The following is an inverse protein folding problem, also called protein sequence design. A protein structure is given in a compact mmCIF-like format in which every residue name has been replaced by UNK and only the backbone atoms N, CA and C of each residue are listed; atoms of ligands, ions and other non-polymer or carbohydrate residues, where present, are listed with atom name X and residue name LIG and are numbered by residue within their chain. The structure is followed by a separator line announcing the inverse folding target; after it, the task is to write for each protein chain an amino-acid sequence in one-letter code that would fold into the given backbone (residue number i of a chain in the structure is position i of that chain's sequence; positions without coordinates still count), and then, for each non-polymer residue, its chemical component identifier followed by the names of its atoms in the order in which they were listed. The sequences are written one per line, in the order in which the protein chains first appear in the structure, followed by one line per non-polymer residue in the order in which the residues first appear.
data_IF_370915620910
#
_entry.id   IF_370915620910
#
_cell.length_a   1.000
_cell.length_b   1.000
_cell.length_c   1.000
_cell.angle_alpha   90.00
_cell.angle_beta   90.00
_cell.angle_gamma   90.00
#
_symmetry.space_group_name_H-M   'P 1'
#
loop_
_entity.id
_entity.type
_entity.pdbx_description
1 polymer ?
#
# COMPACT_ATOMS: atom_id res chain seq x y z
N UNK A 1 -0.73 -35.20 3.56
CA UNK A 1 0.35 -34.96 2.69
C UNK A 1 0.42 -33.20 2.55
N UNK A 2 1.17 -32.70 3.18
CA UNK A 2 1.51 -31.38 2.64
C UNK A 2 1.98 -31.01 1.83
N UNK A 3 1.20 -30.63 0.91
CA UNK A 3 1.49 -30.62 -0.59
C UNK A 3 2.68 -29.52 -1.02
N UNK A 4 4.28 -29.80 -1.18
CA UNK A 4 5.23 -29.03 -1.23
C UNK A 4 5.06 -27.63 -1.85
N UNK A 5 5.35 -26.87 -1.67
CA UNK A 5 5.08 -25.60 -2.62
C UNK A 5 6.09 -26.05 -3.68
N UNK A 6 5.84 -25.69 -5.31
CA UNK A 6 6.60 -25.47 -6.15
C UNK A 6 6.10 -24.06 -7.16
N UNK A 7 7.43 -23.90 -7.82
CA UNK A 7 6.68 -23.28 -9.20
C UNK A 7 5.64 -23.59 -10.08
N UNK A 8 5.20 -24.42 -9.89
CA UNK A 8 4.40 -25.49 -10.84
C UNK A 8 2.92 -24.72 -10.04
N UNK A 9 2.66 -25.43 -8.60
CA UNK A 9 1.86 -25.61 -7.75
C UNK A 9 1.24 -24.29 -7.22
N UNK A 10 2.38 -23.28 -7.23
CA UNK A 10 1.89 -21.88 -5.75
C UNK A 10 1.63 -20.92 -6.50
N UNK A 11 0.63 -20.61 -6.36
CA UNK A 11 -0.18 -19.19 -6.73
C UNK A 11 0.07 -18.20 -6.32
N UNK A 12 0.79 -17.63 -7.53
CA UNK A 12 1.73 -15.60 -7.16
C UNK A 12 0.35 -14.86 -6.19
N UNK A 13 -0.33 -14.88 -6.51
CA UNK A 13 -1.27 -13.70 -5.83
C UNK A 13 -1.58 -13.80 -4.07
N UNK A 14 -1.57 -15.56 -3.59
CA UNK A 14 -1.07 -16.13 -2.07
C UNK A 14 -0.24 -15.80 -1.69
N UNK A 15 0.90 -16.05 -2.45
CA UNK A 15 2.22 -15.40 -2.35
C UNK A 15 2.90 -14.59 -1.65
N UNK A 16 1.89 -13.90 -2.32
CA UNK A 16 2.28 -12.10 -2.74
C UNK A 16 1.72 -11.27 -1.54
N UNK A 17 0.18 -12.03 -1.01
CA UNK A 17 -0.35 -11.66 0.32
C UNK A 17 0.44 -12.17 1.39
N UNK A 18 0.84 -13.27 1.55
CA UNK A 18 1.43 -13.98 2.47
C UNK A 18 2.92 -13.08 3.11
N UNK A 19 3.54 -12.69 1.78
CA UNK A 19 4.54 -12.13 1.59
C UNK A 19 4.77 -10.34 2.10
N UNK A 20 3.61 -9.91 1.88
CA UNK A 20 3.84 -7.93 1.33
C UNK A 20 2.66 -7.67 2.28
N UNK A 21 1.30 -8.52 2.70
CA UNK A 21 0.60 -7.61 3.27
C UNK A 21 0.31 -8.23 4.60
N UNK A 22 -0.15 -7.12 5.47
CA UNK A 22 -0.76 -7.55 6.57
C UNK A 22 -1.54 -6.32 7.10
N UNK A 23 -3.19 -6.76 6.47
CA UNK A 23 -3.86 -5.33 6.63
C UNK A 23 -4.60 -5.19 7.88
N UNK A 24 -4.14 -6.05 8.94
CA UNK A 24 -5.45 -6.29 10.21
C UNK A 24 -4.56 -4.88 11.26
N UNK A 25 -3.56 -4.64 11.52
CA UNK A 25 -2.88 -3.65 11.76
C UNK A 25 -3.20 -1.62 11.15
N UNK A 26 -2.85 -2.21 9.85
CA UNK A 26 -3.41 -0.44 9.03
C UNK A 26 -4.69 -0.32 9.13
N UNK A 27 -5.93 -1.24 9.10
CA UNK A 27 -7.34 -1.01 9.19
C UNK A 27 -7.36 -0.29 11.09
N UNK A 28 -6.30 -1.16 11.95
CA UNK A 28 -6.72 -0.53 13.22
C UNK A 28 -6.07 1.03 13.17
N UNK A 29 -4.62 0.81 12.56
CA UNK A 29 -4.19 2.23 12.34
C UNK A 29 -4.89 3.10 12.42
N UNK A 30 -5.84 2.73 10.54
CA UNK A 30 -6.42 4.52 10.20
C UNK A 30 -7.63 4.07 11.41
N UNK A 31 -8.18 3.40 11.53
CA UNK A 31 -9.39 3.60 12.50
C UNK A 31 -9.30 3.98 13.71
N UNK A 32 -8.47 4.06 14.51
CA UNK A 32 -7.97 4.90 15.57
C UNK A 32 -7.65 6.45 15.19
N UNK A 33 -7.03 6.44 14.07
CA UNK A 33 -6.48 7.93 14.27
C UNK A 33 -7.56 9.21 13.66
N UNK A 34 -8.73 8.30 12.58
CA UNK A 34 -10.39 8.72 11.92
C UNK A 34 -10.62 9.14 13.57
N UNK A 35 -10.81 8.25 14.24
CA UNK A 35 -11.92 8.52 15.46
C UNK A 35 -11.43 9.26 16.01
N UNK A 36 -10.01 9.17 16.50
CA UNK A 36 -9.30 10.48 17.09
C UNK A 36 -9.70 11.91 16.61
N UNK A 37 -9.16 12.24 15.51
CA UNK A 37 -9.70 13.38 15.08
C UNK A 37 -10.82 13.72 14.32
N UNK A 38 -12.20 12.80 14.13
CA UNK A 38 -13.23 13.36 14.02
C UNK A 38 -14.47 13.28 14.85
N UNK A 39 -13.98 12.23 15.88
CA UNK A 39 -14.93 11.76 16.94
C UNK A 39 -16.15 11.11 16.33
N UNK A 40 -16.03 10.32 15.42
CA UNK A 40 -16.32 9.21 14.84
C UNK A 40 -15.70 8.28 13.82
N UNK A 41 -16.74 6.54 14.10
CA UNK A 41 -15.47 5.55 13.24
C UNK A 41 -16.04 6.26 11.71
N UNK A 42 -15.01 5.65 10.98
CA UNK A 42 -15.14 5.75 9.27
C UNK A 42 -15.96 4.86 9.41
N UNK A 43 -16.35 4.93 7.71
CA UNK A 43 -17.71 3.22 7.37
C UNK A 43 -17.50 3.10 5.79
N UNK A 44 -16.93 3.80 5.09
CA UNK A 44 -16.48 3.88 3.96
C UNK A 44 -15.37 4.14 3.34
N UNK A 45 -14.91 3.07 2.92
CA UNK A 45 -12.95 3.21 2.71
C UNK A 45 -13.27 2.93 0.67
N UNK A 46 -12.22 3.39 0.15
CA UNK A 46 -11.94 3.33 -1.13
C UNK A 46 -10.52 3.00 -1.33
N UNK A 47 -10.02 1.87 -1.93
CA UNK A 47 -8.58 1.27 -1.75
C UNK A 47 -7.99 1.61 -3.08
N UNK A 48 -7.08 2.55 -3.67
CA UNK A 48 -6.81 2.78 -5.00
C UNK A 48 -5.57 1.74 -4.95
N UNK A 49 -5.62 1.28 -5.78
CA UNK A 49 -4.31 0.05 -6.45
C UNK A 49 -4.93 -1.08 -5.69
N UNK A 50 -6.16 -1.66 -5.43
CA UNK A 50 -6.25 -2.46 -4.71
C UNK A 50 -6.01 -4.17 -5.05
N UNK A 51 -5.27 -4.61 -6.17
CA UNK A 51 -5.00 -5.77 -6.78
C UNK A 51 -6.13 -6.98 -5.72
N UNK A 52 -5.82 -7.63 -5.44
CA UNK A 52 -6.48 -9.11 -4.78
C UNK A 52 -7.50 -8.43 -3.76
N UNK A 53 -7.34 -6.57 -3.21
CA UNK A 53 -8.21 -6.26 -2.36
C UNK A 53 -8.16 -6.98 -0.73
N UNK A 54 -7.34 -7.54 -0.39
CA UNK A 54 -7.14 -8.22 0.93
C UNK A 54 -7.39 -7.22 1.72
N UNK A 55 -7.03 -5.77 1.40
CA UNK A 55 -7.10 -5.02 2.73
C UNK A 55 -8.38 -4.16 2.84
N UNK A 56 -8.92 -4.30 1.13
CA UNK A 56 -10.66 -4.26 0.97
C UNK A 56 -11.48 -5.04 2.04
N UNK A 57 -11.29 -6.23 2.22
CA UNK A 57 -11.85 -7.67 3.13
C UNK A 57 -11.54 -7.54 4.83
N UNK A 58 -10.51 -6.82 5.03
CA UNK A 58 -9.80 -6.99 6.57
C UNK A 58 -10.76 -5.54 6.72
N UNK A 59 -10.79 -4.63 5.93
CA UNK A 59 -11.66 -3.38 6.00
C UNK A 59 -13.14 -3.54 6.42
N UNK A 60 -13.76 -4.39 5.64
CA UNK A 60 -15.27 -4.53 6.03
C UNK A 60 -15.29 -5.96 6.84
N UNK A 61 -14.48 -6.95 7.38
CA UNK A 61 -14.76 -7.85 8.54
C UNK A 61 -14.73 -7.23 9.90
N UNK A 62 -13.66 -5.98 10.18
CA UNK A 62 -13.54 -5.13 11.04
C UNK A 62 -14.95 -4.79 11.77
N UNK A 63 -15.66 -4.48 10.99
CA UNK A 63 -17.25 -4.09 11.54
C UNK A 63 -18.53 -4.18 10.52
N UNK A 64 -19.49 -4.39 11.04
CA UNK A 64 -20.61 -4.87 10.27
C UNK A 64 -21.21 -3.54 9.39
N UNK A 65 -20.82 -2.42 9.77
CA UNK A 65 -21.30 -1.14 8.93
C UNK A 65 -20.21 -0.85 7.65
N UNK A 66 -19.30 -1.33 7.69
CA UNK A 66 -17.94 -0.85 6.76
C UNK A 66 -18.57 -1.61 5.10
N UNK A 67 -18.15 -0.21 4.35
CA UNK A 67 -18.08 -1.10 2.89
C UNK A 67 -17.14 -0.40 2.47
N UNK A 68 -16.55 -1.38 1.51
CA UNK A 68 -14.87 -1.15 0.70
C UNK A 68 -15.57 -0.73 -1.04
N UNK A 69 -14.58 0.15 -1.31
CA UNK A 69 -14.72 0.23 -3.06
C UNK A 69 -12.94 0.03 -3.15
N UNK A 70 -12.42 -1.29 -4.22
CA UNK A 70 -11.86 -1.17 -4.40
C UNK A 70 -11.50 -1.45 -6.02
N UNK A 71 -10.56 -0.59 -5.88
CA UNK A 71 -9.97 0.44 -7.71
C UNK A 71 -8.53 -0.22 -8.15
N UNK A 72 -8.61 -1.05 -9.29
CA UNK A 72 -7.70 -1.08 -9.96
C UNK A 72 -7.75 -1.53 -11.61
N UNK A 73 -6.49 -1.36 -12.24
CA UNK A 73 -6.29 -1.30 -13.74
C UNK A 73 -6.32 -3.05 -14.14
N UNK A 74 -5.93 -3.95 -13.22
CA UNK A 74 -5.57 -5.72 -13.37
C UNK A 74 -6.76 -6.77 -13.09
N UNK A 75 -7.31 -6.50 -14.36
CA UNK A 75 -8.88 -7.34 -14.09
C UNK A 75 -8.78 -8.97 -14.00
N UNK A 76 -7.50 -9.30 -13.68
CA UNK A 76 -7.09 -10.73 -13.71
C UNK A 76 -6.61 -10.89 -12.02
N UNK A 77 -6.50 -9.91 -11.45
CA UNK A 77 -5.83 -9.89 -9.83
C UNK A 77 -7.17 -9.85 -9.25
N UNK A 78 -7.87 -9.08 -9.39
CA UNK A 78 -9.45 -8.37 -8.78
C UNK A 78 -10.36 -9.67 -9.06
N UNK A 79 -10.26 -10.39 -10.36
CA UNK A 79 -11.08 -11.66 -10.36
C UNK A 79 -10.81 -12.72 -9.31
N UNK A 80 -9.16 -13.14 -8.94
CA UNK A 80 -8.69 -13.31 -8.41
C UNK A 80 -9.71 -13.07 -6.43
N UNK A 81 -9.30 -12.31 -6.16
CA UNK A 81 -9.75 -11.56 -4.98
C UNK A 81 -11.63 -11.69 -5.00
N UNK A 82 -12.12 -11.24 -5.80
CA UNK A 82 -13.54 -11.60 -5.87
C UNK A 82 -14.18 -13.34 -5.11
N UNK A 83 -12.95 -14.03 -5.96
CA UNK A 83 -13.00 -15.58 -5.93
C UNK A 83 -12.72 -15.92 -4.32
N UNK A 84 -11.57 -15.39 -3.61
CA UNK A 84 -11.09 -15.20 -2.34
C UNK A 84 -12.00 -14.89 -1.63
N UNK A 85 -12.61 -13.70 -1.77
CA UNK A 85 -13.07 -12.86 -0.42
C UNK A 85 -15.12 -13.04 -0.84
N UNK A 86 -15.64 -13.85 -1.11
CA UNK A 86 -17.22 -14.01 -1.03
C UNK A 86 -17.63 -13.61 -0.32
N UNK A 87 -17.26 -13.84 0.85
CA UNK A 87 -17.89 -14.04 2.37
C UNK A 87 -18.08 -12.32 2.83
N UNK A 88 -17.37 -10.78 1.58
CA UNK A 88 -17.90 -9.76 2.11
C UNK A 88 -18.27 -9.35 0.76
N UNK A 89 -18.99 -9.91 -0.48
CA UNK A 89 -19.11 -9.16 -1.64
C UNK A 89 -20.03 -8.48 -1.45
N UNK A 90 -21.00 -8.61 -0.39
CA UNK A 90 -22.32 -7.76 -0.51
C UNK A 90 -22.16 -6.43 0.03
N UNK A 91 -20.77 -6.12 0.76
CA UNK A 91 -20.07 -4.42 0.73
C UNK A 91 -19.09 -4.56 0.58
N UNK A 92 -18.24 -5.12 -0.35
CA UNK A 92 -17.99 -4.60 -1.58
C UNK A 92 -18.32 -4.14 -3.39
N UNK A 93 -17.29 -3.17 -3.44
CA UNK A 93 -17.90 -2.76 -4.87
C UNK A 93 -16.63 -2.95 -5.43
N UNK A 94 -16.23 -3.60 -6.78
CA UNK A 94 -15.15 -3.73 -7.63
C UNK A 94 -14.98 -2.63 -8.40
N UNK A 95 -14.08 -1.88 -8.91
CA UNK A 95 -14.02 -0.77 -10.43
C UNK A 95 -13.00 -1.25 -10.91
N UNK A 96 -12.98 -1.62 -11.86
CA UNK A 96 -11.91 -1.75 -13.18
C UNK A 96 -11.71 -0.48 -13.72
N UNK A 97 -10.70 0.37 -13.15
CA UNK A 97 -10.36 2.11 -13.63
C UNK A 97 -9.23 2.70 -13.21
N UNK A 98 -8.69 3.61 -13.70
CA UNK A 98 -8.13 4.04 -13.60
C UNK A 98 -8.01 5.23 -12.57
N UNK A 99 -6.84 4.72 -11.35
CA UNK A 99 -7.08 5.85 -9.90
C UNK A 99 -7.42 7.16 -10.32
N UNK A 100 -6.63 8.08 -11.41
CA UNK A 100 -6.50 9.28 -11.82
C UNK A 100 -7.93 9.61 -12.36
N UNK A 101 -8.74 8.59 -12.60
CA UNK A 101 -10.12 9.33 -13.30
C UNK A 101 -11.24 8.03 -13.09
N UNK A 102 -11.13 7.52 -12.03
CA UNK A 102 -12.50 6.85 -10.97
C UNK A 102 -13.31 7.64 -10.73
N UNK A 103 -14.55 7.60 -11.17
CA UNK A 103 -16.04 7.88 -10.13
C UNK A 103 -16.19 7.20 -9.54
N UNK A 104 -16.57 7.49 -8.41
CA UNK A 104 -17.00 6.81 -6.94
C UNK A 104 -17.71 7.82 -6.07
N UNK A 105 -18.51 7.11 -5.23
CA UNK A 105 -19.12 7.77 -4.37
C UNK A 105 -18.23 8.40 -3.17
N UNK A 106 -18.21 9.50 -2.80
CA UNK A 106 -17.75 10.11 -1.92
C UNK A 106 -17.12 9.28 -0.46
N UNK A 107 -16.13 8.82 0.10
CA UNK A 107 -16.18 8.12 1.01
C UNK A 107 -15.32 8.97 2.13
N UNK A 108 -15.32 8.28 3.69
CA UNK A 108 -14.54 8.90 4.71
C UNK A 108 -13.02 8.20 4.69
N UNK A 109 -12.57 6.89 3.81
CA UNK A 109 -11.04 7.25 3.61
C UNK A 109 -10.89 6.50 2.48
N UNK A 110 -9.58 7.31 1.79
CA UNK A 110 -9.16 6.57 0.77
C UNK A 110 -7.66 6.07 1.39
N UNK A 111 -7.29 5.14 0.33
CA UNK A 111 -5.63 4.53 0.82
C UNK A 111 -5.11 4.18 -0.71
N UNK A 112 -3.79 4.32 -0.38
CA UNK A 112 -3.10 3.77 -1.68
C UNK A 112 -1.51 3.01 -0.63
N UNK A 113 -1.99 2.21 -0.53
CA UNK A 113 -0.86 1.25 0.06
C UNK A 113 0.51 0.54 -0.75
N UNK A 114 1.05 -0.06 0.16
CA UNK A 114 2.39 -0.76 -0.66
C UNK A 114 3.09 -0.13 -1.74
N UNK A 115 3.28 1.07 -1.82
CA UNK A 115 4.38 2.48 -1.99
C UNK A 115 3.41 2.32 -3.89
N UNK A 116 2.59 1.83 -4.70
CA UNK A 116 1.73 1.51 -5.38
C UNK A 116 1.30 3.18 -6.29
N UNK A 117 1.02 4.07 -5.60
CA UNK A 117 1.15 5.16 -6.07
C UNK A 117 2.59 5.94 -6.40
N UNK A 118 3.88 4.92 -6.22
CA UNK A 118 4.96 5.25 -6.92
C UNK A 118 5.35 5.17 -8.30
N UNK A 119 4.20 4.41 -9.23
CA UNK A 119 4.12 4.48 -10.40
C UNK A 119 3.72 5.95 -11.14
N UNK A 120 3.36 6.97 -10.74
CA UNK A 120 3.36 8.29 -10.96
C UNK A 120 4.87 8.89 -10.99
N UNK A 121 5.62 9.41 -12.11
CA UNK A 121 6.93 9.43 -12.32
C UNK A 121 6.70 10.89 -12.41
N UNK A 122 6.29 11.59 -12.59
CA UNK A 122 5.79 13.07 -12.95
C UNK A 122 5.10 13.70 -11.47
N UNK A 123 5.52 14.78 -11.09
CA UNK A 123 4.85 15.31 -10.60
C UNK A 123 3.28 15.88 -10.18
N UNK A 124 3.50 16.20 -11.83
CA UNK A 124 2.23 16.93 -12.59
C UNK A 124 1.21 15.75 -12.42
N UNK A 125 1.62 14.85 -12.71
CA UNK A 125 0.50 13.63 -12.63
C UNK A 125 0.13 13.04 -11.62
N UNK A 126 1.43 12.90 -10.43
CA UNK A 126 1.04 12.82 -8.94
C UNK A 126 0.10 14.12 -7.89
N UNK A 127 0.05 15.37 -8.71
CA UNK A 127 -0.84 16.43 -7.91
C UNK A 127 -1.87 16.07 -8.62
N UNK A 128 -2.07 15.80 -9.49
CA UNK A 128 -3.31 15.62 -10.21
C UNK A 128 -4.28 14.12 -9.76
N UNK A 129 -3.72 13.19 -9.58
CA UNK A 129 -4.24 11.80 -8.61
C UNK A 129 -4.55 12.54 -7.30
N UNK A 130 -3.52 12.57 -7.04
CA UNK A 130 -3.78 13.17 -5.26
C UNK A 130 -5.23 14.76 -5.29
N UNK A 131 -5.21 15.30 -6.34
CA UNK A 131 -6.96 16.12 -6.24
C UNK A 131 -7.51 15.08 -6.55
N UNK A 132 -7.61 14.22 -7.49
CA UNK A 132 -8.54 13.16 -7.39
C UNK A 132 -8.87 12.65 -6.59
N UNK A 133 -7.81 12.19 -5.71
CA UNK A 133 -8.23 11.61 -4.18
C UNK A 133 -9.62 12.42 -3.71
N UNK A 134 -8.70 13.54 -3.38
CA UNK A 134 -9.15 14.70 -2.60
C UNK A 134 -10.89 14.63 -3.04
N UNK A 135 -11.22 14.54 -4.15
CA UNK A 135 -12.39 14.75 -4.91
C UNK A 135 -13.34 14.01 -4.89
N UNK A 136 -13.00 12.96 -4.29
CA UNK A 136 -13.53 11.16 -4.33
C UNK A 136 -13.87 11.16 -2.48
N UNK A 137 -13.08 12.31 -1.75
CA UNK A 137 -13.19 11.67 0.10
C UNK A 137 -14.75 12.57 0.58
N UNK A 138 -15.42 12.38 1.58
CA UNK A 138 -15.87 13.43 2.33
C UNK A 138 -15.35 14.24 2.67
N UNK A 139 -16.55 15.59 3.04
CA UNK A 139 -15.56 16.93 3.81
C UNK A 139 -14.74 16.83 4.55
N UNK A 140 -15.21 16.05 5.62
CA UNK A 140 -13.18 15.61 6.63
C UNK A 140 -12.95 13.97 6.47
N UNK A 141 -13.07 13.66 5.38
CA UNK A 141 -12.10 12.82 5.05
C UNK A 141 -10.73 12.50 5.33
N UNK A 142 -10.30 11.31 4.89
CA UNK A 142 -9.17 11.04 5.43
C UNK A 142 -8.07 10.38 4.09
N UNK A 143 -7.17 10.67 3.54
CA UNK A 143 -6.25 9.97 2.41
C UNK A 143 -5.46 9.48 3.20
N UNK A 144 -4.73 7.98 3.15
CA UNK A 144 -3.76 7.22 3.76
C UNK A 144 -2.67 6.42 2.96
N UNK A 145 -1.70 7.17 2.37
CA UNK A 145 -0.31 6.33 2.29
C UNK A 145 0.81 6.22 2.94
N UNK A 146 0.98 5.26 2.26
CA UNK A 146 2.75 4.26 2.73
C UNK A 146 4.09 5.16 2.12
N UNK A 147 5.08 5.47 3.01
CA UNK A 147 6.44 5.48 1.66
C UNK A 147 7.69 5.28 3.03
N UNK A 148 8.42 4.49 2.29
CA UNK A 148 9.46 4.07 2.28
C UNK A 148 10.70 5.09 2.46
N UNK A 149 11.84 5.19 2.90
CA UNK A 149 12.63 6.07 2.41
C UNK A 149 14.03 5.45 3.33
N UNK A 150 15.27 6.31 3.15
CA UNK A 150 15.97 6.31 3.76
C UNK A 150 17.13 5.84 2.80
N UNK A 151 18.68 5.56 2.86
CA UNK A 151 19.57 5.10 2.00
C UNK A 151 19.47 4.09 1.01
N UNK A 152 19.26 3.48 2.10
CA UNK A 152 18.69 1.72 1.46
C UNK A 152 17.54 1.66 0.62
N UNK A 153 17.03 2.63 0.46
CA UNK A 153 15.24 2.84 -0.43
C UNK A 153 16.01 3.49 -1.66
N UNK A 154 17.74 3.70 -1.83
CA UNK A 154 18.01 4.68 -2.89
C UNK A 154 19.01 3.19 -3.63
N UNK A 155 19.65 2.35 -3.20
CA UNK A 155 20.56 1.57 -3.36
C UNK A 155 20.20 0.59 -4.11
N UNK A 156 21.07 0.02 -4.90
CA UNK A 156 20.94 -1.08 -4.84
C UNK A 156 20.83 -2.56 -4.67
N UNK A 157 20.15 -2.76 -4.19
CA UNK A 157 20.04 -4.18 -3.24
C UNK A 157 19.05 -5.39 -3.55
N UNK A 158 19.40 -6.65 -2.96
CA UNK A 158 18.39 -7.50 -2.93
C UNK A 158 18.13 -8.52 -1.71
N UNK A 159 17.03 -8.18 -0.54
CA UNK A 159 16.19 -8.80 0.39
C UNK A 159 15.81 -10.24 0.23
N UNK A 160 16.15 -11.14 1.06
CA UNK A 160 15.49 -12.80 0.88
C UNK A 160 14.87 -12.87 1.92
N UNK A 161 13.95 -13.02 2.34
CA UNK A 161 12.71 -13.92 3.36
C UNK A 161 12.33 -14.72 3.29
N UNK A 162 12.66 -15.68 4.55
CA UNK A 162 12.54 -16.70 4.26
C UNK A 162 11.18 -17.21 5.25
N UNK A 163 9.96 -17.53 4.60
CA UNK A 163 8.57 -18.01 4.40
C UNK A 163 8.05 -18.95 4.37
N UNK A 164 6.90 -19.67 5.28
CA UNK A 164 6.56 -20.76 5.24
C UNK A 164 6.77 -21.63 3.75
N UNK A 165 7.19 -22.08 3.55
CA UNK A 165 7.39 -23.29 2.27
C UNK A 165 8.36 -22.50 1.14
N UNK A 166 8.56 -21.44 1.21
CA UNK A 166 9.00 -20.79 -0.03
C UNK A 166 9.93 -19.61 0.27
N UNK A 167 10.85 -18.84 -0.47
CA UNK A 167 11.44 -17.38 0.15
C UNK A 167 10.91 -16.42 -0.94
N UNK A 168 10.67 -15.48 -0.21
CA UNK A 168 10.80 -14.66 -0.80
C UNK A 168 11.51 -13.78 -1.41
N UNK A 169 11.91 -12.79 -2.86
CA UNK A 169 12.71 -12.21 -2.76
C UNK A 169 12.40 -10.76 -3.52
N UNK A 170 12.92 -9.55 -2.76
CA UNK A 170 12.62 -8.40 -3.31
C UNK A 170 14.38 -7.80 -3.52
N UNK A 171 13.79 -7.45 -5.06
CA UNK A 171 14.88 -7.39 -6.08
C UNK A 171 14.67 -5.61 -6.23
N UNK A 172 16.03 -4.68 -5.93
CA UNK A 172 16.09 -3.35 -6.12
C UNK A 172 17.37 -3.29 -6.88
N UNK A 173 16.21 -2.32 -8.36
CA UNK A 173 17.33 -2.19 -9.31
C UNK A 173 18.31 -0.85 -9.24
N UNK A 174 19.24 -0.59 -9.97
CA UNK A 174 19.96 0.94 -9.97
C UNK A 174 19.01 1.96 -9.90
N UNK A 175 19.32 3.06 -9.07
CA UNK A 175 18.48 4.17 -9.54
C UNK A 175 19.01 5.00 -10.09
N UNK A 176 17.75 5.78 -11.05
CA UNK A 176 18.52 6.50 -12.14
C UNK A 176 18.45 8.16 -10.83
N UNK A 177 19.79 8.55 -11.00
CA UNK A 177 20.08 9.89 -10.48
C UNK A 177 19.50 11.57 -10.82
N UNK A 178 19.18 11.39 -11.97
CA UNK A 178 18.04 12.52 -12.38
C UNK A 178 16.55 12.20 -12.30
N UNK A 179 16.07 11.46 -12.37
CA UNK A 179 14.73 11.32 -12.44
C UNK A 179 13.88 9.89 -11.09
N UNK A 180 15.55 10.09 -10.34
CA UNK A 180 14.59 8.43 -8.91
C UNK A 180 13.82 7.85 -9.67
N UNK A 181 14.01 7.39 -10.95
CA UNK A 181 13.54 6.35 -11.17
C UNK A 181 14.28 4.99 -11.15
N UNK A 182 13.47 3.79 -10.71
CA UNK A 182 14.22 2.43 -10.87
C UNK A 182 13.45 1.35 -11.06
N UNK A 183 13.78 0.13 -11.24
CA UNK A 183 13.03 -1.09 -11.35
C UNK A 183 12.88 -1.69 -10.45
N UNK A 184 11.78 -2.54 -9.57
CA UNK A 184 11.78 -2.83 -7.95
C UNK A 184 10.92 -4.73 -8.83
N UNK A 185 11.16 -5.51 -8.42
CA UNK A 185 10.90 -6.81 -8.52
C UNK A 185 10.63 -7.49 -7.20
N UNK A 186 9.67 -8.89 -7.46
CA UNK A 186 9.32 -9.35 -6.71
C UNK A 186 9.57 -10.98 -6.99
N UNK A 187 10.49 -11.62 -6.89
CA UNK A 187 10.59 -13.25 -7.21
C UNK A 187 10.33 -14.16 -6.09
N UNK A 188 10.01 -15.74 -6.43
CA UNK A 188 9.75 -16.56 -5.37
C UNK A 188 10.48 -17.62 -5.58
N UNK A 189 11.43 -18.30 -4.51
CA UNK A 189 11.69 -19.26 -4.92
C UNK A 189 11.62 -20.52 -3.82
N UNK A 190 11.63 -21.93 -4.20
CA UNK A 190 11.35 -22.91 -3.07
C UNK A 190 12.00 -24.21 -3.11
N UNK A 191 11.88 -24.67 -1.69
CA UNK A 191 12.99 -25.43 -1.47
C UNK A 191 13.39 -26.85 -2.38
N UNK A 192 12.62 -27.28 -3.80
CA UNK A 192 13.26 -28.01 -4.89
C UNK A 192 13.80 -27.07 -5.20
N UNK A 193 14.12 -26.09 -5.40
CA UNK A 193 15.41 -25.53 -6.53
C UNK A 193 14.23 -24.72 -7.42
N UNK A 194 13.18 -25.34 -7.63
CA UNK A 194 12.23 -23.83 -8.77
C UNK A 194 11.73 -22.79 -8.16
N UNK A 195 11.90 -21.93 -9.23
CA UNK A 195 11.45 -20.39 -8.97
C UNK A 195 10.36 -19.40 -9.78
N UNK A 196 9.92 -18.92 -9.48
CA UNK A 196 8.97 -18.07 -9.91
C UNK A 196 9.90 -16.67 -10.55
N UNK A 197 10.16 -16.19 -11.40
CA UNK A 197 10.78 -15.07 -11.83
C UNK A 197 9.88 -13.89 -12.41
N UNK A 198 10.22 -12.91 -11.88
CA UNK A 198 9.35 -11.14 -12.59
C UNK A 198 7.96 -10.93 -12.18
N UNK A 199 7.68 -11.90 -11.03
CA UNK A 199 5.94 -12.27 -10.88
C UNK A 199 5.55 -11.02 -10.64
N UNK A 200 5.97 -9.82 -9.74
CA UNK A 200 5.54 -8.72 -10.16
C UNK A 200 6.84 -8.03 -10.32
N UNK A 201 6.89 -6.44 -11.16
CA UNK A 201 7.47 -5.30 -11.78
C UNK A 201 6.93 -4.02 -11.85
N UNK A 202 7.70 -3.60 -10.92
CA UNK A 202 7.31 -2.23 -10.72
C UNK A 202 8.25 -0.86 -11.30
N UNK A 203 7.80 -0.32 -12.06
CA UNK A 203 8.96 1.06 -12.84
C UNK A 203 8.11 2.04 -11.55
N UNK A 204 9.02 2.68 -10.50
CA UNK A 204 8.82 3.30 -9.69
C UNK A 204 9.58 4.95 -9.62
N UNK A 205 9.61 5.54 -9.80
CA UNK A 205 10.36 6.51 -8.98
C UNK A 205 9.85 6.88 -7.53
N UNK A 206 10.83 6.55 -6.86
CA UNK A 206 10.94 7.14 -5.56
C UNK A 206 10.94 8.13 -5.31
N UNK A 207 9.97 8.41 -4.63
CA UNK A 207 9.39 10.08 -3.56
C UNK A 207 9.86 10.43 -2.82
N UNK A 208 10.50 11.28 -2.30
CA UNK A 208 10.98 11.51 -0.95
C UNK A 208 9.89 12.26 -0.16
N UNK A 209 9.68 11.93 0.95
CA UNK A 209 8.73 12.45 2.28
C UNK A 209 8.21 13.60 1.82
N UNK A 210 9.41 14.87 2.02
CA UNK A 210 8.99 16.34 2.08
C UNK A 210 8.17 16.43 0.24
N UNK A 211 8.62 15.94 -0.41
CA UNK A 211 8.31 16.11 -2.14
C UNK A 211 6.88 15.60 -2.04
N UNK A 212 6.62 14.89 -1.31
CA UNK A 212 5.08 13.62 -1.31
C UNK A 212 4.17 14.85 -0.50
N UNK A 213 4.59 15.03 0.41
CA UNK A 213 3.89 16.15 1.76
C UNK A 213 3.35 17.65 0.95
N UNK A 214 4.70 17.76 0.03
CA UNK A 214 4.23 19.26 -0.59
C UNK A 214 3.28 18.84 -2.15
N UNK A 215 3.56 17.82 -2.82
CA UNK A 215 2.43 17.42 -3.42
C UNK A 215 0.57 17.84 -3.20
N UNK A 216 0.95 16.70 -1.96
CA UNK A 216 -0.36 16.78 -1.15
C UNK A 216 -1.22 17.87 -0.69
N UNK A 217 0.05 18.68 -0.10
CA UNK A 217 -0.91 20.21 -0.10
C UNK A 217 -1.34 20.95 -1.17
N UNK A 218 -0.09 20.79 -2.65
CA UNK A 218 -0.65 21.65 -3.74
C UNK A 218 -1.87 20.87 -4.29
N UNK A 219 -2.20 19.64 -3.98
CA UNK A 219 -3.74 18.86 -4.01
C UNK A 219 -5.15 19.48 -3.10
N UNK A 220 -4.65 20.34 -2.32
CA UNK A 220 -5.24 20.89 -1.34
C UNK A 220 -6.06 20.06 -0.53
N UNK A 221 -5.34 19.53 0.00
CA UNK A 221 -5.13 18.83 1.16
C UNK A 221 -4.87 19.43 2.48
N UNK A 222 -5.82 19.68 3.66
CA UNK A 222 -5.48 21.05 4.69
C UNK A 222 -4.15 20.74 5.21
N UNK A 223 -3.91 19.42 6.00
CA UNK A 223 -3.05 19.06 6.84
C UNK A 223 -2.20 17.91 6.25
N UNK A 224 -0.99 17.34 6.36
CA UNK A 224 -0.34 16.21 6.18
C UNK A 224 0.25 16.02 7.74
N UNK A 225 -0.22 15.05 8.16
CA UNK A 225 0.20 14.31 9.40
C UNK A 225 1.21 13.16 8.48
N UNK A 226 2.60 12.92 9.65
CA UNK A 226 3.30 11.86 9.52
C UNK A 226 3.50 11.05 10.22
N UNK A 227 3.14 9.60 10.56
CA UNK A 227 3.06 8.65 11.18
C UNK A 227 4.53 8.17 11.13
N UNK A 228 5.29 7.61 12.42
CA UNK A 228 6.89 7.39 12.15
C UNK A 228 6.89 6.45 13.18
N UNK A 229 7.41 5.26 12.42
CA UNK A 229 7.37 4.11 12.97
C UNK A 229 8.69 4.14 14.02
N UNK A 230 7.85 3.32 15.55
CA UNK A 230 8.91 3.48 16.51
C UNK A 230 9.97 1.63 16.31
N UNK A 231 11.27 1.89 16.93
CA UNK A 231 12.16 1.03 16.88
C UNK A 231 12.07 0.27 18.12
N UNK A 232 12.42 -1.04 18.30
CA UNK A 232 12.43 -1.69 19.15
C UNK A 232 14.05 -1.93 19.66
N UNK A 233 14.33 -2.64 20.56
CA UNK A 233 15.87 -2.16 21.66
C UNK A 233 16.85 -2.91 20.52
N UNK A 234 16.52 -3.71 19.78
CA UNK A 234 17.78 -3.82 18.20
C UNK A 234 17.32 -3.00 17.58
N UNK A 235 17.09 -2.07 17.69
CA UNK A 235 16.81 -1.24 16.02
C UNK A 235 16.31 -1.41 14.87
N UNK A 236 15.26 -2.40 15.33
CA UNK A 236 14.25 -2.86 14.66
C UNK A 236 12.69 -2.01 14.61
N UNK A 237 12.27 -2.41 13.46
CA UNK A 237 11.08 -1.52 13.45
C UNK A 237 9.93 -2.22 14.17
N UNK A 238 9.29 -2.02 15.13
CA UNK A 238 8.51 -2.46 16.45
C UNK A 238 6.90 -2.19 15.50
N UNK A 239 6.56 -1.81 14.55
CA UNK A 239 4.89 -1.68 14.14
C UNK A 239 3.96 -0.90 14.86
N UNK A 240 5.01 -0.04 15.42
CA UNK A 240 4.11 1.03 16.35
C UNK A 240 3.74 2.62 15.66
N UNK A 241 3.24 2.82 14.83
CA UNK A 241 3.26 3.97 14.43
C UNK A 241 2.25 5.22 15.20
N UNK A 242 3.53 6.57 15.15
CA UNK A 242 3.16 7.45 16.00
C UNK A 242 3.37 8.81 15.64
N UNK A 243 2.55 9.65 15.59
CA UNK A 243 2.56 10.88 14.91
C UNK A 243 3.57 11.84 15.36
N UNK A 244 4.79 12.33 14.19
CA UNK A 244 6.01 13.09 14.70
C UNK A 244 5.94 14.44 13.75
N UNK A 245 6.66 15.54 14.89
CA UNK A 245 7.31 16.61 14.37
C UNK A 245 8.43 16.75 13.41
N UNK A 246 9.43 15.97 14.04
CA UNK A 246 10.91 15.55 13.32
C UNK A 246 11.23 14.26 13.52
N UNK A 247 12.33 13.13 12.62
CA UNK A 247 12.91 12.06 12.55
C UNK A 247 14.30 11.74 12.43
N UNK A 248 14.88 10.81 12.52
CA UNK A 248 16.53 10.62 11.88
C UNK A 248 16.13 10.20 10.85
N UNK A 249 16.87 10.38 10.09
CA UNK A 249 17.02 9.36 8.50
C UNK A 249 17.71 8.22 8.67
N UNK A 250 17.20 6.91 9.58
CA UNK A 250 17.99 6.22 9.63
C UNK A 250 17.89 5.05 7.98
N UNK A 251 18.98 4.12 7.97
CA UNK A 251 18.98 3.24 6.44
C UNK A 251 17.75 2.93 6.22
N UNK A 252 17.19 2.51 6.66
CA UNK A 252 15.55 1.79 6.26
C UNK A 252 14.57 2.27 7.02
N UNK A 253 13.47 2.90 6.33
CA UNK A 253 12.12 3.39 7.53
C UNK A 253 11.01 3.17 6.69
N UNK A 254 9.59 3.11 7.16
CA UNK A 254 8.54 3.30 7.00
C UNK A 254 7.95 4.44 7.63
N UNK A 255 6.75 5.05 6.36
CA UNK A 255 5.99 6.34 7.12
C UNK A 255 5.05 6.12 6.57
N UNK A 256 3.82 6.26 7.61
CA UNK A 256 2.42 6.54 6.89
C UNK A 256 2.37 8.38 6.47
N UNK A 257 1.37 8.90 5.87
CA UNK A 257 1.30 10.16 5.77
C UNK A 257 -0.38 9.98 4.99
N UNK A 258 -1.05 10.68 6.50
CA UNK A 258 -2.48 10.84 7.20
C UNK A 258 -2.41 12.56 5.96
N UNK A 259 -3.33 12.56 4.84
CA UNK A 259 -3.56 13.68 4.33
C UNK A 259 -5.39 13.97 4.44
N UNK A 260 -5.52 15.32 5.26
CA UNK A 260 -6.71 15.43 5.99
C UNK A 260 -7.58 16.43 4.74
N UNK A 261 -8.90 16.18 4.27
CA UNK A 261 -9.57 17.17 3.14
C UNK A 261 -9.89 18.21 3.64
#
# INVERSE_FOLDING_TARGET
VKHRLTARTADPHDLYERSVQDPEPDVALLSRHFVHERGRPARTMREDFCGTAVFCAAWIRSHRARRAIGVDLDARTMAWGRRHFEGVAERMTWKRADVRTVRAPRVDVVTAFNFSWCVFQDRPTLVRYFRQVRRGLARDGLFALDLHGGPDSLAKAKDERRMGGFTYVWDQGKLDALSHRTIRRIHFEFPDGTRLRDVYRYDWRIWMLPETRDALLDAGFRRVDVLWEGFDDKGEGNGIFRRVKRAENEDSWVAYLLAWA
#
